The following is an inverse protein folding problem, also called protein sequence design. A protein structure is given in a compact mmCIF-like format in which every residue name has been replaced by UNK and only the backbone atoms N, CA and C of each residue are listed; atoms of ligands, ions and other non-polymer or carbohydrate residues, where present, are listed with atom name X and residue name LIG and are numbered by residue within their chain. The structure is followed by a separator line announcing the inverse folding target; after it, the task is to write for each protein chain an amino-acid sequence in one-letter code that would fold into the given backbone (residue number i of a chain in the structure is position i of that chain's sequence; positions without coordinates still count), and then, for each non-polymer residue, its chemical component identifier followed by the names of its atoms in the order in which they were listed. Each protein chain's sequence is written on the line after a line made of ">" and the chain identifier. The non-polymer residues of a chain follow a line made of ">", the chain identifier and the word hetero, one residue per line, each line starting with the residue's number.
data_IF_256435524878
#
_entry.id   IF_256435524878
#
_cell.length_a   1.000
_cell.length_b   1.000
_cell.length_c   1.000
_cell.angle_alpha   90.00
_cell.angle_beta   90.00
_cell.angle_gamma   90.00
#
_symmetry.space_group_name_H-M   'P 1'
#
loop_
_entity.id
_entity.type
_entity.pdbx_description
1 polymer ?
#
# COMPACT_ATOMS: atom_id res chain seq x y z
N UNK A 1 35.68 15.64 -23.69
CA UNK A 1 34.50 14.87 -22.72
C UNK A 1 34.01 16.19 -21.71
N UNK A 2 32.83 16.09 -22.84
CA UNK A 2 31.97 17.62 -22.14
C UNK A 2 31.65 17.41 -20.65
N UNK A 3 31.71 17.99 -19.55
CA UNK A 3 31.63 18.31 -18.06
C UNK A 3 30.09 18.41 -17.97
N UNK A 4 29.62 16.73 -17.95
CA UNK A 4 28.38 16.64 -17.60
C UNK A 4 28.37 16.59 -15.56
N UNK A 5 26.68 16.91 -15.94
CA UNK A 5 26.72 17.09 -14.58
C UNK A 5 26.19 15.76 -13.80
N UNK A 6 26.50 15.63 -12.38
CA UNK A 6 25.95 14.29 -11.86
C UNK A 6 26.15 14.45 -10.95
N UNK A 7 25.18 13.43 -10.20
CA UNK A 7 25.39 12.84 -8.78
C UNK A 7 26.07 11.78 -8.25
N UNK A 8 27.01 11.82 -7.58
CA UNK A 8 28.03 10.69 -6.93
C UNK A 8 27.07 9.95 -5.77
N UNK A 9 27.33 9.07 -5.34
CA UNK A 9 26.67 8.10 -3.96
C UNK A 9 27.64 7.11 -3.35
N UNK A 10 27.63 7.61 -1.86
CA UNK A 10 28.64 6.73 -1.30
C UNK A 10 27.92 5.97 -0.71
N UNK A 11 27.53 4.12 -0.81
CA UNK A 11 26.94 4.34 0.55
C UNK A 11 27.52 3.49 1.69
N UNK A 12 29.15 3.23 1.56
CA UNK A 12 30.07 3.06 2.37
C UNK A 12 29.76 4.39 3.54
N UNK A 13 30.16 5.41 2.79
CA UNK A 13 30.28 6.58 3.79
C UNK A 13 28.66 7.15 4.37
N UNK A 14 28.01 6.58 3.71
CA UNK A 14 27.00 6.96 3.44
C UNK A 14 26.24 8.38 3.26
N UNK A 15 27.15 8.92 2.12
CA UNK A 15 26.84 10.17 2.10
C UNK A 15 26.96 10.52 0.13
N UNK A 16 26.25 11.68 -0.40
CA UNK A 16 26.34 12.01 -1.62
C UNK A 16 26.65 13.15 -1.97
N UNK A 17 27.02 13.35 -3.17
CA UNK A 17 27.41 14.34 -3.41
C UNK A 17 26.80 15.16 -4.78
N UNK A 18 26.60 16.07 -5.25
CA UNK A 18 25.76 16.68 -6.79
C UNK A 18 26.63 17.83 -7.35
N UNK A 19 27.11 17.28 -8.38
CA UNK A 19 28.24 18.44 -9.21
C UNK A 19 27.66 18.73 -10.31
N UNK A 20 28.11 20.18 -10.49
CA UNK A 20 27.29 20.86 -11.79
C UNK A 20 25.47 20.54 -12.11
N UNK A 21 24.58 20.48 -10.90
CA UNK A 21 23.07 20.07 -11.04
C UNK A 21 22.71 21.45 -10.94
N UNK A 22 22.85 22.85 -10.77
CA UNK A 22 21.95 24.21 -10.36
C UNK A 22 21.64 24.24 -11.48
N UNK A 23 19.99 24.60 -10.91
CA UNK A 23 18.87 24.79 -11.42
C UNK A 23 18.27 23.91 -12.76
N UNK A 24 18.85 22.30 -12.06
CA UNK A 24 17.74 21.26 -12.78
C UNK A 24 16.89 20.60 -11.67
N UNK A 25 15.58 20.77 -12.28
CA UNK A 25 14.52 20.63 -11.23
C UNK A 25 14.89 19.03 -11.20
N UNK A 26 14.92 17.94 -12.17
CA UNK A 26 15.21 16.89 -12.11
C UNK A 26 16.25 16.56 -11.26
N UNK A 27 17.42 17.01 -11.36
CA UNK A 27 18.79 16.31 -10.35
C UNK A 27 18.39 17.11 -9.32
N UNK A 28 17.62 18.17 -8.96
CA UNK A 28 16.98 17.88 -7.29
C UNK A 28 16.35 17.03 -7.12
N UNK A 29 15.04 17.15 -7.87
CA UNK A 29 14.35 15.76 -7.09
C UNK A 29 15.28 14.90 -7.02
N UNK A 30 15.83 13.58 -7.94
CA UNK A 30 16.69 12.79 -7.78
C UNK A 30 17.22 12.99 -6.44
N UNK A 31 18.58 13.64 -6.35
CA UNK A 31 18.77 14.03 -5.05
C UNK A 31 18.26 13.83 -4.02
N UNK A 32 17.15 14.64 -3.60
CA UNK A 32 16.05 14.75 -2.81
C UNK A 32 15.72 13.21 -2.63
N UNK A 33 15.34 12.49 -3.51
CA UNK A 33 14.91 11.01 -3.37
C UNK A 33 15.99 10.45 -2.61
N UNK A 34 17.10 10.21 -3.54
CA UNK A 34 18.15 9.48 -2.94
C UNK A 34 19.04 9.84 -1.66
N UNK A 35 18.64 11.39 -1.29
CA UNK A 35 19.08 11.77 0.50
C UNK A 35 17.78 10.96 1.40
N UNK A 36 16.77 10.86 0.96
CA UNK A 36 15.37 10.57 1.81
C UNK A 36 16.01 8.76 2.03
N UNK A 37 16.52 8.00 0.83
CA UNK A 37 16.35 6.70 0.91
C UNK A 37 18.25 6.34 1.65
N UNK A 38 19.10 7.22 1.40
CA UNK A 38 20.29 6.88 1.82
C UNK A 38 20.21 6.24 3.26
N UNK A 39 19.61 6.36 4.63
CA UNK A 39 19.46 5.76 5.57
C UNK A 39 19.28 4.03 5.04
N UNK A 40 18.47 3.91 4.49
CA UNK A 40 17.65 2.56 3.99
C UNK A 40 18.71 1.78 2.91
N UNK A 41 19.60 2.42 1.82
CA UNK A 41 20.07 2.05 0.84
C UNK A 41 21.80 1.98 1.83
N UNK A 42 22.24 2.85 2.85
CA UNK A 42 23.36 2.15 3.72
C UNK A 42 23.04 0.72 4.89
N UNK A 43 22.00 0.44 5.04
CA UNK A 43 21.70 -0.31 6.16
C UNK A 43 21.88 -2.09 4.92
N UNK A 44 21.47 -1.61 3.56
CA UNK A 44 21.39 -2.70 3.00
C UNK A 44 22.95 -2.86 2.67
N UNK A 45 23.89 -2.38 2.25
CA UNK A 45 25.23 -2.20 1.83
C UNK A 45 25.95 -2.55 3.31
N UNK A 46 25.66 -2.54 4.43
CA UNK A 46 26.05 -3.04 5.69
C UNK A 46 25.47 -4.33 5.38
N UNK A 47 24.13 -5.11 5.74
CA UNK A 47 23.96 -6.15 6.31
C UNK A 47 23.14 -7.07 5.40
N UNK A 48 22.98 -6.94 4.11
CA UNK A 48 22.50 -7.48 3.19
C UNK A 48 23.50 -8.83 2.69
N UNK A 49 23.31 -9.74 2.81
CA UNK A 49 24.43 -10.59 2.24
C UNK A 49 24.90 -10.75 0.60
N UNK A 50 25.78 -10.59 0.41
CA UNK A 50 26.04 -10.41 -1.10
C UNK A 50 26.55 -11.49 -1.88
N UNK A 51 25.91 -13.02 -1.23
CA UNK A 51 25.63 -13.95 -2.20
C UNK A 51 24.00 -14.08 -2.13
N UNK A 52 23.87 -15.39 -2.92
CA UNK A 52 22.19 -15.54 -3.54
C UNK A 52 22.06 -15.22 -5.08
N UNK A 53 20.68 -15.70 -5.24
CA UNK A 53 20.42 -15.39 -6.63
C UNK A 53 19.29 -13.80 -6.95
N UNK A 54 19.52 -13.38 -8.44
CA UNK A 54 18.62 -12.36 -8.66
C UNK A 54 17.44 -12.10 -7.82
N UNK A 55 16.63 -13.91 -8.12
CA UNK A 55 15.01 -13.25 -7.73
C UNK A 55 15.29 -13.99 -6.14
N UNK A 56 16.11 -14.14 -5.68
CA UNK A 56 16.32 -14.58 -4.05
C UNK A 56 15.41 -12.86 -3.66
N UNK A 57 14.50 -13.35 -2.41
CA UNK A 57 13.93 -11.83 -2.04
C UNK A 57 15.16 -11.80 -0.75
N UNK A 58 15.01 -10.25 -0.77
CA UNK A 58 15.85 -9.43 0.42
C UNK A 58 15.61 -9.68 1.29
N UNK A 59 16.93 -9.80 2.07
CA UNK A 59 17.09 -9.82 3.31
C UNK A 59 16.13 -8.62 4.52
N UNK A 60 16.46 -7.44 3.99
CA UNK A 60 17.09 -6.34 4.76
C UNK A 60 15.16 -5.93 4.73
N UNK A 61 14.91 -5.84 3.28
CA UNK A 61 13.44 -5.33 3.48
C UNK A 61 12.31 -6.02 3.88
N UNK A 62 11.50 -5.03 5.22
CA UNK A 62 10.31 -6.12 5.96
C UNK A 62 8.94 -6.18 4.53
N UNK A 63 8.35 -7.02 4.76
CA UNK A 63 7.56 -7.21 3.86
C UNK A 63 6.41 -5.99 4.18
N UNK A 64 5.47 -5.17 3.20
CA UNK A 64 4.81 -4.13 3.62
C UNK A 64 3.51 -4.82 2.68
N UNK A 65 2.15 -4.70 3.55
CA UNK A 65 1.09 -5.51 3.17
C UNK A 65 0.04 -4.58 2.86
N UNK A 66 -0.98 -4.89 2.16
CA UNK A 66 -2.02 -3.78 1.85
C UNK A 66 -3.19 -4.92 1.37
N UNK A 67 -4.35 -4.12 2.39
CA UNK A 67 -5.79 -4.65 2.18
C UNK A 67 -6.69 -3.57 1.78
N UNK A 68 -7.79 -3.85 1.71
CA UNK A 68 -8.82 -2.68 1.46
C UNK A 68 -9.64 -2.70 2.50
N UNK A 69 -10.30 -1.54 3.02
CA UNK A 69 -11.32 -1.85 4.08
C UNK A 69 -12.54 -2.37 3.69
N UNK A 70 -12.48 -3.48 4.73
CA UNK A 70 -14.01 -3.98 4.47
C UNK A 70 -15.43 -3.44 4.44
N UNK A 71 -16.63 -4.38 3.89
CA UNK A 71 -17.76 -3.80 3.04
C UNK A 71 -18.01 -2.61 3.74
N UNK A 72 -18.27 -0.96 3.35
CA UNK A 72 -19.01 0.01 4.10
C UNK A 72 -20.75 -0.58 3.42
N UNK A 73 -21.16 0.47 4.18
CA UNK A 73 -22.68 0.83 3.75
C UNK A 73 -22.69 1.57 2.29
N UNK A 74 -21.94 2.01 2.07
CA UNK A 74 -21.70 3.12 0.15
C UNK A 74 -21.31 2.12 -0.90
N UNK A 75 -20.42 0.94 -0.15
CA UNK A 75 -20.60 -0.05 -0.84
C UNK A 75 -21.60 -0.67 -1.86
N UNK A 76 -22.74 -1.25 -0.19
CA UNK A 76 -23.77 -1.70 -1.17
C UNK A 76 -24.86 -1.00 -1.57
N UNK A 77 -24.61 0.70 -1.84
CA UNK A 77 -25.59 1.76 -2.40
C UNK A 77 -24.93 1.63 -3.58
N UNK A 78 -23.75 1.46 -3.98
CA UNK A 78 -22.52 1.86 -4.96
C UNK A 78 -22.81 3.52 -4.87
N UNK A 79 -22.53 3.77 -3.95
CA UNK A 79 -21.81 5.39 -3.26
C UNK A 79 -20.59 6.09 -3.98
N UNK A 80 -20.42 6.76 -4.28
CA UNK A 80 -19.08 8.01 -3.86
C UNK A 80 -18.02 8.18 -3.21
N UNK A 81 -17.14 8.31 -2.17
CA UNK A 81 -16.36 9.04 -1.50
C UNK A 81 -17.31 8.67 0.36
N UNK A 82 -17.54 10.06 0.82
CA UNK A 82 -18.41 10.03 1.85
C UNK A 82 -17.09 9.32 2.89
N UNK A 83 -17.81 9.33 4.14
CA UNK A 83 -16.95 7.99 5.84
C UNK A 83 -18.21 7.71 6.16
N UNK A 84 -18.72 6.65 5.10
CA UNK A 84 -20.00 5.24 5.95
C UNK A 84 -19.20 4.47 7.04
N UNK A 85 -19.67 3.81 7.73
CA UNK A 85 -18.97 2.92 8.80
C UNK A 85 -19.39 1.20 7.98
N UNK A 86 -18.87 0.49 8.24
CA UNK A 86 -18.87 -0.93 7.60
C UNK A 86 -20.08 -1.61 8.18
N UNK A 87 -20.65 -2.21 7.26
CA UNK A 87 -21.49 -2.61 7.35
C UNK A 87 -21.15 -4.26 8.27
N UNK A 88 -22.32 -5.24 8.83
CA UNK A 88 -21.70 -6.30 10.07
C UNK A 88 -20.93 -7.09 9.03
N UNK A 89 -21.39 -7.63 7.64
CA UNK A 89 -20.03 -7.98 6.94
C UNK A 89 -18.77 -7.40 6.87
N UNK A 90 -18.93 -6.27 6.45
CA UNK A 90 -17.48 -5.27 6.72
C UNK A 90 -16.84 -5.88 8.09
N UNK A 91 -17.07 -5.88 9.50
CA UNK A 91 -16.63 -5.83 10.37
C UNK A 91 -15.85 -7.53 10.47
N UNK A 92 -17.23 -8.75 9.71
CA UNK A 92 -16.19 -10.04 9.32
C UNK A 92 -15.31 -9.86 8.82
N UNK A 93 -14.84 -9.30 7.75
CA UNK A 93 -14.02 -9.21 6.89
C UNK A 93 -12.84 -8.52 7.58
N UNK A 94 -13.11 -7.17 8.60
CA UNK A 94 -11.70 -7.03 9.43
C UNK A 94 -11.37 -7.85 10.48
N UNK A 95 -12.25 -8.93 10.97
CA UNK A 95 -11.70 -10.07 11.96
C UNK A 95 -11.13 -10.90 11.02
N UNK A 96 -11.53 -11.60 10.28
CA UNK A 96 -10.70 -12.72 9.09
C UNK A 96 -9.24 -12.29 8.64
N UNK A 97 -9.24 -10.67 8.34
CA UNK A 97 -7.83 -10.10 7.85
C UNK A 97 -7.17 -10.27 9.30
N UNK A 98 -7.69 -10.09 10.46
CA UNK A 98 -6.81 -9.60 11.89
C UNK A 98 -6.64 -11.32 12.44
N UNK A 99 -7.29 -12.61 11.70
CA UNK A 99 -7.26 -13.70 12.00
C UNK A 99 -5.83 -14.28 11.23
N UNK A 100 -6.05 -13.79 9.63
CA UNK A 100 -4.41 -14.40 8.65
C UNK A 100 -3.51 -13.93 9.34
N UNK A 101 -3.55 -12.58 9.92
CA UNK A 101 -2.17 -11.90 10.44
C UNK A 101 -1.72 -12.69 11.63
N UNK A 102 -2.55 -13.36 12.02
CA UNK A 102 -2.51 -14.02 13.76
C UNK A 102 -1.90 -15.28 13.34
N UNK A 103 -2.68 -16.36 12.27
CA UNK A 103 -2.52 -17.83 12.17
C UNK A 103 -0.96 -17.61 10.85
N UNK A 104 -1.37 -16.91 9.88
CA UNK A 104 -0.29 -17.14 8.90
C UNK A 104 0.62 -15.98 8.65
N UNK A 105 0.75 -14.55 9.66
CA UNK A 105 2.13 -14.05 9.29
C UNK A 105 2.78 -14.06 10.72
N UNK A 106 2.24 -13.93 11.94
CA UNK A 106 3.26 -13.54 13.27
C UNK A 106 4.22 -15.02 13.15
N UNK A 107 3.26 -16.16 12.97
CA UNK A 107 4.12 -17.62 13.47
C UNK A 107 4.93 -18.08 12.07
N UNK A 108 4.85 -17.71 10.91
CA UNK A 108 5.70 -17.64 9.67
C UNK A 108 6.44 -17.83 9.46
N UNK A 109 7.96 -18.72 9.86
CA UNK A 109 9.61 -18.60 9.77
C UNK A 109 9.89 -18.61 8.42
N UNK A 110 9.39 -19.04 7.35
CA UNK A 110 9.38 -18.72 6.18
C UNK A 110 9.16 -17.54 5.42
N UNK A 111 8.11 -16.45 5.98
CA UNK A 111 7.96 -15.31 5.62
C UNK A 111 9.52 -14.80 6.24
N UNK A 112 9.76 -14.66 7.37
CA UNK A 112 10.78 -13.94 8.33
C UNK A 112 11.74 -14.83 8.49
N UNK A 113 12.49 -15.99 7.48
CA UNK A 113 13.82 -16.80 7.60
C UNK A 113 14.58 -15.83 8.15
N UNK A 114 14.67 -14.51 8.54
CA UNK A 114 15.84 -13.83 9.24
C UNK A 114 15.64 -12.99 10.38
N UNK A 115 14.09 -13.21 10.83
CA UNK A 115 13.52 -12.98 12.28
C UNK A 115 14.54 -13.69 13.18
N UNK A 116 15.75 -12.76 13.81
CA UNK A 116 16.36 -12.84 15.22
C UNK A 116 15.79 -12.27 16.06
N UNK A 117 15.59 -13.01 17.26
CA UNK A 117 15.69 -12.23 19.14
C UNK A 117 15.25 -10.77 18.52
N UNK A 118 16.58 -9.96 18.07
CA UNK A 118 17.10 -8.94 18.05
C UNK A 118 15.79 -8.29 16.97
N UNK A 119 15.36 -8.83 15.96
CA UNK A 119 13.89 -8.70 14.91
C UNK A 119 12.77 -8.15 16.04
N UNK A 120 12.69 -9.30 16.92
CA UNK A 120 11.38 -9.15 17.44
C UNK A 120 11.33 -8.07 19.03
N UNK A 121 12.70 -7.69 19.31
CA UNK A 121 12.99 -6.49 20.04
C UNK A 121 13.09 -5.38 19.64
N UNK A 122 13.84 -5.38 18.31
CA UNK A 122 13.86 -3.77 17.02
C UNK A 122 13.38 -3.79 16.09
N UNK A 123 12.67 -4.57 15.57
CA UNK A 123 11.57 -4.63 14.30
C UNK A 123 10.57 -5.28 14.46
N UNK A 124 8.98 -4.25 14.99
CA UNK A 124 7.88 -5.12 14.88
C UNK A 124 6.77 -4.84 13.51
N UNK A 125 5.92 -4.39 14.19
CA UNK A 125 4.92 -3.77 13.17
C UNK A 125 4.11 -2.61 13.09
N UNK A 126 3.81 -2.24 12.10
CA UNK A 126 2.99 -0.96 12.04
C UNK A 126 1.63 -0.93 11.15
N UNK A 127 0.60 -0.38 11.78
CA UNK A 127 -0.92 -0.66 11.28
C UNK A 127 -0.95 0.68 10.76
N UNK A 128 -1.36 0.91 9.57
CA UNK A 128 -1.43 2.70 9.28
C UNK A 128 -3.10 1.91 8.28
N UNK A 129 -3.29 3.22 8.28
CA UNK A 129 -4.65 3.83 7.94
C UNK A 129 -5.24 4.75 7.24
N UNK A 130 -6.72 5.38 6.80
CA UNK A 130 -6.90 6.64 6.54
C UNK A 130 -7.16 7.11 7.61
N UNK A 131 -7.60 8.35 7.69
CA UNK A 131 -8.77 8.90 8.53
C UNK A 131 -10.36 8.65 8.42
N UNK A 132 -10.74 7.89 7.65
CA UNK A 132 -12.08 7.28 7.24
C UNK A 132 -12.27 6.13 7.94
N UNK A 133 -13.25 6.14 8.75
CA UNK A 133 -14.07 5.09 9.75
C UNK A 133 -14.22 3.82 9.14
N UNK A 134 -13.88 3.42 7.80
CA UNK A 134 -14.26 2.00 7.52
C UNK A 134 -13.12 1.80 7.42
N UNK A 135 -11.73 2.20 7.14
CA UNK A 135 -10.19 2.01 7.22
C UNK A 135 -9.97 1.73 8.79
N UNK A 136 -10.52 2.27 9.43
CA UNK A 136 -9.82 2.86 11.15
C UNK A 136 -10.91 1.58 11.70
N UNK A 137 -12.36 0.92 11.49
CA UNK A 137 -12.77 0.15 11.84
C UNK A 137 -12.39 -1.42 11.63
N UNK A 138 -11.32 -1.49 10.00
CA UNK A 138 -10.86 -2.59 9.41
C UNK A 138 -9.50 -2.62 10.38
N UNK A 139 -9.10 -1.90 10.40
CA UNK A 139 -7.60 -1.57 11.02
C UNK A 139 -7.30 -2.19 12.36
N UNK A 140 -8.86 -1.70 13.39
CA UNK A 140 -8.46 -1.81 14.54
C UNK A 140 -8.06 -3.56 15.06
N UNK A 141 -8.91 -4.83 14.64
CA UNK A 141 -8.83 -6.05 14.81
C UNK A 141 -7.58 -6.70 14.70
N UNK A 142 -6.97 -6.17 13.95
CA UNK A 142 -5.25 -6.22 13.10
C UNK A 142 -4.53 -5.54 14.27
N UNK A 143 -5.05 -4.06 14.65
CA UNK A 143 -3.63 -3.68 15.64
C UNK A 143 -3.58 -4.13 16.71
N UNK A 144 -5.07 -4.90 17.16
CA UNK A 144 -5.04 -5.49 18.21
C UNK A 144 -4.04 -6.49 18.57
N UNK A 145 -3.90 -7.72 17.18
CA UNK A 145 -2.82 -8.37 16.86
C UNK A 145 -1.38 -8.13 16.65
N UNK A 146 -1.27 -6.64 16.35
CA UNK A 146 0.07 -6.53 15.97
C UNK A 146 0.91 -5.65 16.47
N UNK A 147 0.13 -4.85 17.20
CA UNK A 147 0.90 -3.32 17.53
C UNK A 147 0.61 -2.81 18.90
N UNK A 148 -0.54 -3.94 20.16
CA UNK A 148 -1.18 -3.35 21.06
C UNK A 148 -2.12 -2.52 20.94
N UNK A 149 -2.50 -2.83 19.76
CA UNK A 149 -3.60 -1.56 19.37
C UNK A 149 -3.65 -0.13 18.98
N UNK A 150 -2.50 -0.14 18.74
CA UNK A 150 -1.70 1.12 18.38
C UNK A 150 -1.43 1.36 16.55
N UNK A 151 -2.61 2.25 16.30
CA UNK A 151 -2.66 2.62 14.58
C UNK A 151 -2.28 3.86 14.25
N UNK A 152 -1.67 4.15 13.11
CA UNK A 152 -0.88 4.93 12.63
C UNK A 152 -2.19 5.53 11.58
N UNK A 153 -2.41 6.69 11.62
CA UNK A 153 -3.38 7.33 10.96
C UNK A 153 -3.41 8.43 9.80
N UNK A 154 -3.05 8.48 8.12
CA UNK A 154 -2.94 9.16 7.66
C UNK A 154 -4.13 9.89 6.81
N UNK A 155 -4.30 11.35 6.73
CA UNK A 155 -5.04 11.95 5.54
C UNK A 155 -4.88 11.59 4.40
N UNK A 156 -3.46 11.37 3.88
CA UNK A 156 -2.50 11.13 2.66
C UNK A 156 -3.60 9.58 2.30
N UNK A 157 -3.99 9.09 3.17
CA UNK A 157 -4.46 7.72 2.64
C UNK A 157 -5.73 7.56 2.75
N UNK A 158 -6.55 8.45 2.34
CA UNK A 158 -7.99 8.73 2.11
C UNK A 158 -7.98 8.85 0.99
N UNK A 159 -9.43 8.26 0.91
CA UNK A 159 -9.83 7.87 -0.38
C UNK A 159 -10.02 9.16 -2.04
N UNK A 160 -9.66 8.74 -3.35
CA UNK A 160 -9.66 9.61 -3.74
C UNK A 160 -11.02 10.82 -3.85
N UNK A 161 -11.03 12.01 -3.60
CA UNK A 161 -12.17 12.71 -3.32
C UNK A 161 -12.83 13.05 -4.77
N UNK A 162 -14.47 12.81 -4.38
CA UNK A 162 -14.85 12.77 -5.93
C UNK A 162 -15.73 14.43 -6.05
N UNK A 163 -14.88 15.12 -4.93
CA UNK A 163 -15.40 16.74 -5.35
C UNK A 163 -17.30 16.88 -5.21
N UNK A 164 -17.72 17.63 -5.73
CA UNK A 164 -19.17 17.63 -6.30
C UNK A 164 -20.11 16.08 -6.06
N UNK A 165 -19.38 14.94 -6.31
CA UNK A 165 -19.85 13.57 -6.67
C UNK A 165 -19.45 13.14 -5.10
N UNK A 166 -19.11 13.57 -3.96
CA UNK A 166 -19.41 13.03 -3.08
C UNK A 166 -20.51 12.58 -2.32
N UNK A 167 -20.72 11.55 -1.54
CA UNK A 167 -21.92 11.17 -1.34
C UNK A 167 -23.33 11.35 -2.58
N UNK A 168 -23.16 10.95 -3.76
CA UNK A 168 -24.12 10.36 -4.66
C UNK A 168 -23.15 9.09 -5.39
N UNK A 169 -24.16 8.41 -5.31
CA UNK A 169 -24.79 7.06 -6.53
C UNK A 169 -24.22 7.29 -8.06
N UNK A 170 -23.37 6.07 -8.12
CA UNK A 170 -22.76 6.01 -9.76
C UNK A 170 -24.39 6.51 -10.85
N UNK A 171 -25.39 6.36 -10.49
CA UNK A 171 -26.59 6.50 -11.60
C UNK A 171 -26.84 7.83 -11.08
N UNK A 172 -26.96 8.23 -9.74
CA UNK A 172 -27.04 9.73 -9.40
C UNK A 172 -26.25 10.88 -10.42
N UNK A 173 -25.03 10.38 -10.28
CA UNK A 173 -23.83 10.77 -10.87
C UNK A 173 -24.40 11.28 -12.48
N UNK A 174 -25.01 10.08 -13.38
CA UNK A 174 -24.73 9.84 -14.37
C UNK A 174 -25.95 10.85 -15.02
N UNK A 175 -26.69 11.21 -14.42
CA UNK A 175 -28.43 11.50 -14.12
C UNK A 175 -28.04 13.12 -13.84
N UNK A 176 -27.50 13.38 -13.08
CA UNK A 176 -27.10 15.23 -12.94
C UNK A 176 -26.05 15.55 -13.54
N UNK A 177 -24.84 14.70 -13.86
CA UNK A 177 -23.53 15.24 -14.41
C UNK A 177 -23.50 14.14 -15.93
N UNK A 178 -23.88 14.20 -16.49
CA UNK A 178 -23.87 13.19 -17.47
C UNK A 178 -22.65 13.19 -18.26
N UNK A 179 -22.05 15.00 -18.35
CA UNK A 179 -20.21 14.72 -18.83
C UNK A 179 -19.50 14.39 -18.02
N UNK A 180 -19.66 14.46 -16.74
CA UNK A 180 -18.62 13.85 -15.73
C UNK A 180 -18.45 12.45 -15.74
N UNK A 181 -19.33 11.37 -16.29
CA UNK A 181 -19.34 10.42 -16.54
C UNK A 181 -18.24 10.09 -18.05
N UNK A 182 -18.96 10.72 -18.67
CA UNK A 182 -18.24 10.67 -19.98
C UNK A 182 -16.75 10.88 -19.90
N UNK A 183 -16.16 12.10 -19.63
CA UNK A 183 -14.88 12.94 -19.56
C UNK A 183 -14.04 12.07 -18.77
N UNK A 184 -14.17 11.19 -17.59
CA UNK A 184 -14.03 9.87 -16.58
C UNK A 184 -14.13 9.05 -17.26
N UNK A 185 -14.63 8.34 -18.31
CA UNK A 185 -14.48 7.05 -19.14
C UNK A 185 -13.55 7.12 -20.29
N UNK A 186 -13.06 8.45 -20.74
CA UNK A 186 -12.36 8.85 -21.90
C UNK A 186 -10.79 8.81 -21.23
N UNK A 187 -10.87 9.47 -20.17
CA UNK A 187 -9.51 9.48 -19.70
C UNK A 187 -9.23 9.48 -17.90
N UNK A 188 -9.69 8.19 -17.54
CA UNK A 188 -9.95 7.77 -16.17
C UNK A 188 -9.00 8.38 -14.91
N UNK A 189 -7.60 8.78 -15.54
CA UNK A 189 -6.31 8.69 -15.27
C UNK A 189 -6.01 10.43 -14.41
N UNK A 190 -6.35 11.05 -16.06
CA UNK A 190 -6.13 12.39 -15.82
C UNK A 190 -7.11 13.07 -15.61
N UNK A 191 -8.37 12.87 -15.38
CA UNK A 191 -9.90 13.10 -15.02
C UNK A 191 -9.82 13.67 -13.63
N UNK A 192 -10.25 14.67 -13.65
CA UNK A 192 -10.46 15.23 -12.21
C UNK A 192 -11.53 16.06 -11.77
N UNK A 193 -12.44 14.96 -10.72
CA UNK A 193 -13.48 15.54 -10.36
C UNK A 193 -13.21 17.15 -9.57
N UNK A 194 -14.35 17.98 -10.28
CA UNK A 194 -14.55 18.92 -10.22
C UNK A 194 -14.79 19.32 -8.69
N UNK A 195 -13.61 20.53 -8.30
CA UNK A 195 -13.40 20.54 -6.54
C UNK A 195 -13.23 19.36 -5.81
N UNK A 196 -12.73 18.29 -7.02
CA UNK A 196 -12.00 17.29 -5.98
C UNK A 196 -10.56 16.65 -6.48
N UNK A 197 -10.53 15.18 -7.04
CA UNK A 197 -9.35 14.98 -7.13
C UNK A 197 -9.29 13.98 -8.75
N UNK A 198 -8.13 14.21 -9.09
CA UNK A 198 -7.86 12.77 -10.17
C UNK A 198 -6.94 11.41 -9.52
N UNK A 199 -6.61 10.48 -10.37
CA UNK A 199 -5.49 9.46 -9.91
C UNK A 199 -3.86 10.58 -10.11
N UNK A 200 -3.90 11.39 -10.64
CA UNK A 200 -2.59 12.35 -11.06
C UNK A 200 -2.47 13.00 -9.48
N UNK A 201 -3.86 13.72 -8.97
CA UNK A 201 -3.33 14.16 -7.64
C UNK A 201 -3.25 13.11 -6.54
N UNK A 202 -3.81 12.04 -6.46
CA UNK A 202 -3.82 11.28 -5.44
C UNK A 202 -1.88 10.48 -5.75
N UNK A 203 -1.83 10.50 -6.70
CA UNK A 203 -0.36 9.56 -6.95
C UNK A 203 1.04 10.70 -6.38
N UNK A 204 0.51 12.17 -6.70
CA UNK A 204 1.23 13.12 -5.49
C UNK A 204 1.16 13.31 -4.21
N UNK A 205 -0.45 13.28 -3.94
CA UNK A 205 -0.80 13.05 -2.65
C UNK A 205 0.02 11.86 -1.50
N UNK A 206 0.29 10.90 -2.50
CA UNK A 206 0.84 9.41 -1.92
C UNK A 206 2.25 9.56 -1.70
N UNK A 207 2.98 9.88 -2.74
CA UNK A 207 4.31 10.36 -2.41
C UNK A 207 5.14 10.20 -0.81
N UNK A 208 4.71 10.97 -0.36
CA UNK A 208 4.95 11.15 0.74
C UNK A 208 4.78 9.71 1.69
N UNK A 209 3.91 9.28 1.58
CA UNK A 209 3.41 7.48 2.10
C UNK A 209 4.03 7.03 1.31
N UNK A 210 4.78 6.55 0.10
CA UNK A 210 5.78 5.79 -0.69
C UNK A 210 6.76 6.10 0.13
N UNK A 211 7.71 6.95 0.05
CA UNK A 211 8.81 7.22 0.96
C UNK A 211 8.94 6.59 2.41
N UNK A 212 7.98 6.84 3.25
CA UNK A 212 8.14 6.28 4.30
C UNK A 212 7.80 4.91 4.66
N UNK A 213 6.96 4.03 3.78
CA UNK A 213 6.56 2.78 3.69
C UNK A 213 8.42 2.07 2.88
N UNK A 214 8.72 3.13 2.14
CA UNK A 214 10.35 2.00 1.53
C UNK A 214 11.68 2.86 2.30
N UNK A 215 11.04 3.55 3.33
CA UNK A 215 12.06 3.72 4.58
C UNK A 215 12.05 2.79 5.57
N UNK A 216 10.64 2.39 5.85
CA UNK A 216 10.21 1.40 7.24
C UNK A 216 10.83 0.48 7.19
N UNK A 217 11.60 0.26 8.83
CA UNK A 217 11.84 -0.96 9.55
C UNK A 217 10.90 -2.13 9.63
N UNK A 218 9.92 -1.48 10.50
CA UNK A 218 8.88 -2.80 10.95
C UNK A 218 8.19 -3.00 9.38
N UNK A 219 7.20 -4.04 9.44
CA UNK A 219 6.56 -4.71 8.68
C UNK A 219 5.42 -3.39 8.32
N UNK A 220 4.77 -3.36 7.53
CA UNK A 220 3.63 -2.48 7.42
C UNK A 220 2.16 -3.11 7.22
N UNK A 221 1.28 -2.83 7.95
CA UNK A 221 -0.36 -2.92 7.47
C UNK A 221 -0.70 -1.86 7.08
N UNK A 222 -1.23 -2.01 5.27
CA UNK A 222 -1.94 -0.98 4.61
C UNK A 222 -3.22 -0.90 4.99
N UNK A 223 -3.93 -0.73 5.75
CA UNK A 223 -5.48 -0.56 5.28
C UNK A 223 -6.21 0.73 4.74
N UNK A 224 -6.65 0.69 3.59
CA UNK A 224 -6.53 1.64 2.63
C UNK A 224 -8.21 1.66 1.49
N UNK A 225 -7.70 2.12 0.21
CA UNK A 225 -9.53 2.18 -0.36
C UNK A 225 -8.69 1.97 -1.50
N UNK A 226 -9.79 2.08 -2.78
CA UNK A 226 -9.42 1.00 -3.97
C UNK A 226 -8.93 2.18 -4.99
N UNK A 227 -9.46 3.72 -4.91
CA UNK A 227 -8.10 4.47 -5.90
C UNK A 227 -6.90 4.41 -5.21
N UNK A 228 -6.91 4.45 -3.92
CA UNK A 228 -4.90 4.46 -3.34
C UNK A 228 -4.28 3.14 -3.24
N UNK A 229 -5.34 2.05 -3.21
CA UNK A 229 -4.28 0.82 -3.51
C UNK A 229 -4.55 0.38 -5.02
N UNK A 230 -4.93 0.56 -5.95
CA UNK A 230 -4.62 0.91 -7.32
C UNK A 230 -3.09 1.61 -7.70
N UNK A 231 -3.49 2.86 -7.19
CA UNK A 231 -2.18 3.58 -7.00
C UNK A 231 -0.83 2.99 -6.11
N UNK A 232 -1.12 2.69 -5.02
CA UNK A 232 -0.11 2.09 -3.99
C UNK A 232 1.26 1.04 -4.86
N UNK A 233 -0.60 -0.10 -5.42
CA UNK A 233 0.48 -1.27 -5.44
C UNK A 233 0.73 -1.15 -7.38
N UNK A 234 0.49 -0.20 -7.84
CA UNK A 234 1.18 0.06 -9.29
C UNK A 234 2.90 0.36 -8.79
N UNK A 235 2.96 1.15 -7.64
CA UNK A 235 4.26 1.31 -7.90
C UNK A 235 5.21 0.21 -6.83
N UNK A 236 4.38 -0.93 -6.08
CA UNK A 236 4.59 -2.36 -5.88
C UNK A 236 4.87 -3.36 -7.00
N UNK A 237 4.96 -3.40 -7.95
CA UNK A 237 5.06 -4.58 -8.82
C UNK A 237 3.76 -5.02 -9.47
N UNK A 238 2.61 -4.14 -8.80
CA UNK A 238 1.32 -4.47 -9.59
C UNK A 238 1.51 -3.51 -11.09
N UNK A 239 0.17 -3.52 -12.12
CA UNK A 239 0.05 -3.16 -12.54
C UNK A 239 0.00 -1.47 -13.32
N UNK A 240 0.98 -0.82 -14.00
CA UNK A 240 0.54 0.44 -14.09
C UNK A 240 -0.70 1.05 -13.67
N UNK A 241 -0.72 2.35 -13.49
CA UNK A 241 -2.03 3.10 -12.78
C UNK A 241 -3.52 2.97 -13.71
N UNK A 242 -2.64 2.75 -15.59
CA UNK A 242 -2.94 3.23 -16.60
C UNK A 242 -4.09 1.73 -16.69
N UNK A 243 -3.75 0.94 -16.09
CA UNK A 243 -4.25 -0.76 -16.37
C UNK A 243 -4.89 -0.99 -15.37
N UNK A 244 -4.14 -0.38 -13.92
CA UNK A 244 -4.90 -0.50 -12.49
C UNK A 244 -6.18 0.21 -12.30
N UNK A 245 -6.37 1.02 -12.86
CA UNK A 245 -7.96 1.68 -12.53
C UNK A 245 -9.16 1.17 -13.38
N UNK A 246 -8.41 0.11 -14.10
CA UNK A 246 -9.22 -0.50 -14.85
C UNK A 246 -9.83 -2.10 -14.34
N UNK A 247 -9.05 -3.06 -13.56
CA UNK A 247 -9.15 -3.88 -12.71
C UNK A 247 -9.71 -3.79 -11.45
N UNK A 248 -9.72 -4.96 -11.31
CA UNK A 248 -10.61 -5.24 -9.57
C UNK A 248 -10.06 -5.03 -8.95
N UNK A 249 -9.76 -4.52 -7.71
CA UNK A 249 -8.93 -4.49 -6.63
C UNK A 249 -10.30 -4.49 -5.02
N UNK A 250 -10.55 -5.85 -4.97
CA UNK A 250 -11.78 -6.69 -4.00
C UNK A 250 -11.52 -6.46 -2.97
N UNK A 251 -12.29 -6.58 -2.14
CA UNK A 251 -11.99 -6.32 -0.33
C UNK A 251 -11.44 -8.01 -0.63
N UNK A 252 -11.46 -8.33 1.18
CA UNK A 252 -11.16 -9.61 1.35
C UNK A 252 -9.73 -9.75 0.64
N UNK A 253 -8.74 -9.25 0.47
CA UNK A 253 -7.73 -9.54 -0.28
C UNK A 253 -6.29 -8.70 0.37
N UNK A 254 -5.70 -9.35 0.75
CA UNK A 254 -4.08 -8.78 1.01
C UNK A 254 -3.33 -9.38 -0.51
N UNK A 255 -2.71 -7.93 -0.11
CA UNK A 255 -1.76 -8.13 -0.67
C UNK A 255 -0.39 -7.79 -0.11
N UNK A 256 0.96 -8.58 -0.23
CA UNK A 256 2.17 -8.17 0.10
C UNK A 256 3.36 -7.83 -0.98
N UNK A 257 3.55 -7.26 -0.56
CA UNK A 257 5.16 -6.33 -1.17
C UNK A 257 6.40 -7.06 -0.76
N UNK A 258 6.89 -7.64 -1.14
CA UNK A 258 9.11 -7.77 -1.08
C UNK A 258 9.73 -7.71 -2.52
N UNK A 259 10.92 -7.51 -1.80
CA UNK A 259 11.51 -7.64 -3.06
C UNK A 259 12.75 -8.38 -3.48
N UNK A 260 13.42 -8.60 -4.69
CA UNK A 260 14.19 -9.24 -4.93
C UNK A 260 15.53 -8.39 -4.95
N UNK A 261 16.95 -9.56 -5.12
CA UNK A 261 18.24 -8.69 -5.08
C UNK A 261 18.21 -8.06 -5.98
N UNK A 262 17.62 -7.65 -7.20
CA UNK A 262 17.70 -6.57 -8.00
C UNK A 262 17.24 -5.52 -7.70
N UNK A 263 16.25 -5.53 -6.11
CA UNK A 263 15.54 -4.22 -5.80
C UNK A 263 14.05 -4.23 -6.55
N UNK A 264 13.33 -5.32 -7.24
CA UNK A 264 12.47 -5.16 -8.20
C UNK A 264 11.46 -5.75 -7.15
N UNK A 265 10.00 -4.68 -6.99
CA UNK A 265 9.38 -4.96 -5.96
C UNK A 265 8.59 -6.49 -6.41
N UNK A 266 8.25 -7.37 -5.45
CA UNK A 266 7.67 -8.80 -5.63
C UNK A 266 6.01 -8.50 -5.27
N UNK A 267 5.29 -8.39 -5.88
CA UNK A 267 3.69 -8.33 -5.50
C UNK A 267 2.66 -9.92 -5.41
N UNK A 268 2.52 -9.83 -4.49
CA UNK A 268 1.48 -10.87 -4.33
C UNK A 268 0.51 -11.24 -4.02
N UNK A 269 -0.56 -11.83 -3.97
CA UNK A 269 -2.17 -11.58 -3.40
C UNK A 269 -2.79 -13.61 -2.86
N UNK A 270 -3.18 -12.50 -1.97
CA UNK A 270 -3.87 -14.11 -1.34
C UNK A 270 -5.13 -13.63 -1.17
N UNK A 271 -6.14 -14.06 -1.40
CA UNK A 271 -7.75 -14.08 -1.11
C UNK A 271 -7.83 -15.05 -0.25
N UNK A 272 -8.80 -14.05 0.91
CA UNK A 272 -8.66 -14.72 2.15
C UNK A 272 -11.05 -15.88 1.89
N UNK A 273 -10.63 -16.83 2.88
CA UNK A 273 -11.55 -17.43 2.37
C UNK A 273 -13.18 -16.62 2.24
N UNK A 274 -14.49 -17.38 1.82
CA UNK A 274 -15.47 -16.65 1.88
C UNK A 274 -15.60 -17.04 2.96
N UNK A 275 -16.86 -15.55 2.96
CA UNK A 275 -17.48 -15.31 4.14
C UNK A 275 -18.29 -16.90 4.64
N UNK A 276 -17.79 -17.64 5.81
CA UNK A 276 -18.99 -18.57 6.15
C UNK A 276 -20.17 -18.55 6.47
N UNK A 277 -21.22 -18.79 5.65
CA UNK A 277 -22.55 -19.03 5.99
C UNK A 277 -22.61 -19.46 7.76
N UNK A 278 -23.79 -19.17 8.49
CA UNK A 278 -23.91 -19.38 9.38
C UNK A 278 -24.13 -20.91 9.76
N UNK A 279 -24.36 -21.64 8.53
CA UNK A 279 -25.01 -22.74 8.30
C UNK A 279 -24.02 -24.05 7.91
N UNK A 280 -22.47 -23.97 7.83
CA UNK A 280 -21.55 -25.12 8.02
C UNK A 280 -20.11 -24.84 8.38
N UNK A 281 -20.30 -26.05 9.73
CA UNK A 281 -19.09 -26.55 10.25
C UNK A 281 -18.03 -26.97 9.11
N UNK A 282 -17.59 -26.52 8.18
CA UNK A 282 -16.41 -27.24 7.99
C UNK A 282 -15.10 -26.37 8.23
N UNK A 283 -14.31 -27.47 7.74
CA UNK A 283 -12.89 -26.98 7.97
C UNK A 283 -12.37 -26.44 6.77
N UNK A 284 -11.31 -25.38 7.29
CA UNK A 284 -10.66 -24.25 6.33
C UNK A 284 -10.19 -25.11 5.60
N UNK A 285 -9.82 -25.64 4.18
CA UNK A 285 -9.35 -26.05 2.98
C UNK A 285 -8.52 -24.87 2.70
N UNK A 286 -7.93 -24.11 2.64
CA UNK A 286 -6.91 -23.30 2.04
C UNK A 286 -5.66 -22.82 3.13
N UNK A 287 -4.83 -23.49 3.31
CA UNK A 287 -2.90 -23.59 3.91
C UNK A 287 -2.05 -22.61 3.19
N UNK A 288 -2.35 -21.84 3.55
CA UNK A 288 -0.88 -20.89 2.44
C UNK A 288 0.25 -21.70 2.42
N UNK A 289 0.50 -22.22 1.20
CA UNK A 289 2.00 -23.10 1.30
C UNK A 289 3.17 -22.25 0.73
N UNK A 290 3.45 -21.06 0.95
CA UNK A 290 4.80 -20.74 0.94
C UNK A 290 4.94 -20.18 -0.47
N UNK A 291 6.11 -19.57 -0.94
CA UNK A 291 6.69 -18.98 -2.56
C UNK A 291 7.37 -19.82 -2.27
#
# INVERSE_FOLDING_TARGET
>A
MEDCGYVSVSLAAKALRASRCRGSVVCSRFTSFLTSLMPTLHQIYVYEPLDGKPDDTLSFFTPIFFTRHGQSEYNLEDRLGGDPDLTDSGRLDAAEIASFFRSEVLHNPSLFMRRTAKWDETVGFEVWCSQLRRTRHTAEPSSVVLTQGQIRSFKSLNEIHAGICEDMTNEEVKQIYPHIQSFRHTDKVGFRYPNGESYQDLARRLNPILLELVNSKPCVLVVAHQAVLRTLLSYFGGPPVEKAVHSSCPQRTIWVCTYNRLGEPRLAEISLPPRRSRESGGKSEGAWTGW
#
